data_IF_954786985769
#
_entry.id   IF_954786985769
#
_cell.length_a   1.000
_cell.length_b   1.000
_cell.length_c   1.000
_cell.angle_alpha   90.00
_cell.angle_beta   90.00
_cell.angle_gamma   90.00
#
_symmetry.space_group_name_H-M   'P 1'
#
loop_
_entity.id
_entity.type
_entity.pdbx_description
1 polymer ?
#
# COMPACT_ATOMS: atom_id res chain seq x y z
N UNK A 1 8.84 29.91 10.85
CA UNK A 1 8.81 29.92 11.81
C UNK A 1 8.79 29.73 11.68
N UNK A 2 9.23 29.81 11.08
CA UNK A 2 8.94 29.92 11.62
C UNK A 2 8.81 29.74 12.10
N UNK A 3 9.39 30.20 11.30
CA UNK A 3 8.87 30.61 12.10
C UNK A 3 8.55 30.52 12.24
N UNK A 4 8.62 30.09 11.85
CA UNK A 4 8.14 29.85 12.60
C UNK A 4 8.27 30.03 13.30
N UNK A 5 7.93 29.61 12.66
CA UNK A 5 7.71 29.95 13.77
C UNK A 5 7.17 29.54 13.31
N UNK A 6 7.72 29.42 12.39
CA UNK A 6 6.72 29.80 12.92
C UNK A 6 6.52 29.00 12.34
N UNK A 7 7.06 28.69 12.20
CA UNK A 7 6.72 27.61 13.02
C UNK A 7 6.73 27.42 12.90
N UNK A 8 7.01 27.35 12.24
CA UNK A 8 7.01 27.11 12.96
C UNK A 8 6.58 26.88 13.20
N UNK A 9 6.97 26.52 12.54
CA UNK A 9 6.64 27.41 13.40
C UNK A 9 6.29 26.54 13.01
N UNK A 10 5.77 26.52 12.07
CA UNK A 10 5.70 26.62 12.13
C UNK A 10 5.48 26.28 11.66
N UNK A 11 6.08 25.82 11.34
CA UNK A 11 5.58 25.51 11.95
C UNK A 11 5.75 25.10 12.67
N UNK A 12 5.84 25.11 12.37
CA UNK A 12 5.31 25.20 13.20
C UNK A 12 4.70 26.13 13.70
N UNK A 13 4.89 26.49 12.75
CA UNK A 13 3.97 27.57 12.59
C UNK A 13 3.74 27.13 11.89
N UNK A 14 4.40 28.07 10.81
CA UNK A 14 3.53 27.51 10.14
C UNK A 14 3.77 26.31 11.49
N UNK A 15 4.14 26.36 11.08
CA UNK A 15 4.70 25.33 11.83
C UNK A 15 3.83 24.86 13.24
N UNK A 16 3.96 26.21 13.89
CA UNK A 16 3.64 26.53 14.97
C UNK A 16 1.49 26.02 15.27
N UNK A 17 1.12 26.79 14.53
CA UNK A 17 -0.25 27.21 14.09
C UNK A 17 -0.67 25.81 13.76
N UNK A 18 -0.06 25.25 12.90
CA UNK A 18 -0.07 23.75 12.31
C UNK A 18 -0.33 22.59 13.90
N UNK A 19 0.58 22.82 14.44
CA UNK A 19 1.15 22.04 15.71
C UNK A 19 -0.23 22.35 16.48
N UNK A 20 -0.94 23.41 16.38
CA UNK A 20 -1.72 23.65 17.72
C UNK A 20 -2.93 22.89 16.50
N UNK A 21 -3.13 23.30 15.40
CA UNK A 21 -4.29 22.82 14.40
C UNK A 21 -4.22 21.28 14.54
N UNK A 22 -3.04 20.55 14.87
CA UNK A 22 -2.96 19.13 14.56
C UNK A 22 -3.60 18.67 16.11
N UNK A 23 -2.79 19.16 17.03
CA UNK A 23 -3.47 19.29 18.51
C UNK A 23 -4.86 19.52 19.10
N UNK A 24 -5.76 20.20 18.11
CA UNK A 24 -6.68 20.30 18.16
C UNK A 24 -7.36 19.53 17.06
N UNK A 25 -7.13 18.89 16.02
CA UNK A 25 -7.95 17.93 15.02
C UNK A 25 -7.62 16.69 15.50
N UNK A 26 -6.29 16.28 16.36
CA UNK A 26 -6.41 15.12 16.65
C UNK A 26 -7.33 14.36 17.48
N UNK A 27 -8.14 15.20 18.33
CA UNK A 27 -9.65 14.81 18.95
C UNK A 27 -10.36 14.96 17.88
N UNK A 28 -10.56 15.94 16.56
CA UNK A 28 -11.51 15.53 15.49
C UNK A 28 -11.08 14.16 15.11
N UNK A 29 -9.98 14.23 14.81
CA UNK A 29 -9.44 12.70 13.95
C UNK A 29 -9.56 11.27 14.30
N UNK A 30 -9.54 11.44 15.85
CA UNK A 30 -9.74 10.08 16.63
C UNK A 30 -11.62 10.37 16.62
N UNK A 31 -12.63 11.32 17.04
CA UNK A 31 -13.72 11.02 16.48
C UNK A 31 -13.89 10.72 15.27
N UNK A 32 -13.07 10.89 14.09
CA UNK A 32 -13.95 10.73 13.06
C UNK A 32 -13.39 9.52 12.48
N UNK A 33 -12.39 8.69 13.13
CA UNK A 33 -11.83 7.23 13.37
C UNK A 33 -12.64 6.35 13.60
N UNK A 34 -13.15 7.22 14.79
CA UNK A 34 -14.14 5.74 15.80
C UNK A 34 -15.41 5.85 14.89
N UNK A 35 -15.86 6.55 14.25
CA UNK A 35 -17.24 6.68 13.04
C UNK A 35 -17.01 5.91 11.68
N UNK A 36 -15.53 5.84 11.76
CA UNK A 36 -15.10 5.56 10.42
C UNK A 36 -15.21 3.67 10.41
N UNK A 37 -15.36 3.00 9.58
CA UNK A 37 -15.41 1.09 9.71
C UNK A 37 -13.68 1.06 9.30
N UNK A 38 -13.05 0.31 10.24
CA UNK A 38 -11.91 -0.09 10.15
C UNK A 38 -11.64 -0.63 8.71
N UNK A 39 -10.40 -0.18 8.19
CA UNK A 39 -9.66 -0.36 7.35
C UNK A 39 -8.97 -1.39 7.55
N UNK A 40 -8.92 -2.51 6.59
CA UNK A 40 -8.44 -4.04 6.42
C UNK A 40 -7.18 -3.96 5.44
N UNK A 41 -6.30 -4.62 6.25
CA UNK A 41 -5.18 -4.89 6.01
C UNK A 41 -4.39 -6.68 5.59
N UNK A 42 -3.71 -6.92 4.83
CA UNK A 42 -2.90 -8.22 5.11
C UNK A 42 -1.99 -7.46 5.82
N UNK A 43 -1.12 -9.03 6.46
CA UNK A 43 0.06 -8.88 6.83
C UNK A 43 1.26 -8.78 5.32
N UNK A 44 2.73 -8.77 5.89
CA UNK A 44 3.21 -8.74 5.08
C UNK A 44 3.49 -10.37 4.38
N UNK A 45 2.87 -10.59 3.16
CA UNK A 45 2.96 -11.72 2.37
C UNK A 45 4.20 -12.20 1.93
N UNK A 46 5.33 -12.79 1.82
CA UNK A 46 6.26 -13.32 1.05
C UNK A 46 6.21 -14.62 0.27
N UNK A 47 6.18 -14.15 -1.17
CA UNK A 47 5.66 -15.43 -2.13
C UNK A 47 7.70 -15.92 -2.43
N UNK A 48 7.49 -17.23 -2.22
CA UNK A 48 8.90 -17.73 -2.90
C UNK A 48 9.07 -17.47 -4.17
N UNK A 49 9.67 -17.14 -5.31
CA UNK A 49 10.01 -16.89 -6.48
C UNK A 49 11.56 -16.35 -6.65
N UNK A 50 12.15 -17.30 -8.08
CA UNK A 50 13.18 -17.17 -8.10
C UNK A 50 14.10 -16.06 -8.85
N UNK A 51 15.44 -15.58 -8.21
CA UNK A 51 16.29 -14.55 -8.12
C UNK A 51 16.08 -14.09 -9.59
N UNK A 52 15.91 -15.14 -10.52
CA UNK A 52 16.14 -14.49 -11.79
C UNK A 52 14.82 -14.11 -12.79
N UNK A 53 13.59 -14.50 -12.08
CA UNK A 53 12.68 -14.14 -12.40
C UNK A 53 11.62 -13.00 -11.56
N UNK A 54 12.07 -13.02 -10.24
CA UNK A 54 11.39 -11.98 -9.57
C UNK A 54 11.41 -10.51 -10.39
N UNK A 55 12.67 -9.71 -10.40
CA UNK A 55 11.87 -8.58 -11.23
C UNK A 55 11.16 -8.42 -12.60
N UNK A 56 11.56 -9.60 -12.88
CA UNK A 56 10.94 -9.67 -14.48
C UNK A 56 9.31 -9.92 -14.11
N UNK A 57 9.09 -10.21 -13.44
CA UNK A 57 7.37 -10.92 -12.80
C UNK A 57 7.27 -9.45 -12.50
N UNK A 58 7.76 -8.88 -11.32
CA UNK A 58 7.31 -7.63 -11.28
C UNK A 58 7.08 -5.99 -11.75
N UNK A 59 7.78 -6.62 -13.00
CA UNK A 59 7.87 -5.62 -14.17
C UNK A 59 6.93 -6.13 -15.04
N UNK A 60 6.49 -7.43 -14.87
CA UNK A 60 5.15 -7.72 -16.57
C UNK A 60 4.07 -7.27 -15.52
N UNK A 61 3.99 -7.89 -13.73
CA UNK A 61 2.66 -7.28 -13.45
C UNK A 61 2.51 -5.85 -13.59
N UNK A 62 3.49 -4.87 -13.64
CA UNK A 62 3.22 -3.25 -13.43
C UNK A 62 2.79 -2.85 -14.61
N UNK A 63 3.32 -3.63 -16.19
CA UNK A 63 2.44 -3.82 -17.54
C UNK A 63 0.96 -3.69 -17.28
N UNK A 64 0.35 -5.05 -16.64
CA UNK A 64 -0.54 -5.84 -16.49
C UNK A 64 -1.19 -4.31 -15.59
N UNK A 65 -1.09 -4.27 -14.67
CA UNK A 65 -1.89 -3.50 -13.66
C UNK A 65 -2.31 -2.07 -14.24
N UNK A 66 -1.12 -1.51 -15.16
CA UNK A 66 -1.28 -0.11 -15.26
C UNK A 66 -1.94 0.16 -16.87
N UNK A 67 -2.58 -1.13 -17.07
CA UNK A 67 -3.56 -0.98 -17.99
C UNK A 67 -4.83 -0.35 -17.82
N UNK A 68 -5.27 -0.67 -16.56
CA UNK A 68 -6.67 -0.99 -15.89
C UNK A 68 -6.59 0.28 -14.95
N UNK A 69 -5.48 -0.08 -14.00
CA UNK A 69 -5.79 1.16 -12.39
C UNK A 69 -4.14 1.92 -12.83
N UNK A 70 -4.52 2.99 -11.56
CA UNK A 70 -3.18 3.81 -11.11
C UNK A 70 -2.21 3.37 -10.87
N UNK A 71 -1.15 3.34 -11.55
CA UNK A 71 0.34 2.43 -10.74
C UNK A 71 1.66 3.57 -10.53
N UNK A 72 2.13 3.09 -9.58
CA UNK A 72 3.76 3.83 -9.11
C UNK A 72 4.16 2.96 -9.26
N UNK A 73 5.55 2.77 -9.85
CA UNK A 73 6.67 2.29 -9.78
C UNK A 73 7.97 2.16 -9.40
N UNK A 74 7.57 2.73 -8.41
CA UNK A 74 9.22 3.24 -7.61
C UNK A 74 10.27 2.54 -7.25
N UNK A 75 9.91 1.38 -6.40
CA UNK A 75 10.05 0.27 -5.48
C UNK A 75 9.28 -0.93 -5.92
N UNK A 76 9.34 -1.75 -6.97
CA UNK A 76 8.45 -2.24 -7.01
C UNK A 76 6.60 -1.89 -7.69
N UNK A 77 5.66 -2.72 -7.22
CA UNK A 77 4.30 -1.52 -8.05
C UNK A 77 3.83 -1.60 -6.97
N UNK A 78 2.62 -0.34 -6.88
CA UNK A 78 1.84 -0.08 -6.32
C UNK A 78 0.67 0.02 -6.85
N UNK A 79 -0.36 -0.47 -6.95
CA UNK A 79 -1.53 -0.57 -7.64
C UNK A 79 -2.42 0.43 -6.93
N UNK A 80 -2.99 1.59 -7.29
CA UNK A 80 -4.01 2.07 -6.34
C UNK A 80 -4.77 1.84 -7.32
N UNK A 81 -5.93 1.24 -6.35
CA UNK A 81 -7.70 0.99 -6.36
C UNK A 81 -8.23 2.53 -5.78
N UNK A 82 -9.78 2.87 -6.28
CA UNK A 82 -10.61 3.83 -5.57
C UNK A 82 -10.55 3.21 -3.59
N UNK A 83 -10.66 1.95 -3.67
CA UNK A 83 -10.79 2.10 -1.93
C UNK A 83 -9.73 1.08 -1.03
N UNK A 84 -9.03 1.08 -2.03
CA UNK A 84 -7.33 -0.01 -1.58
C UNK A 84 -6.24 0.70 -2.04
N UNK A 85 -5.12 -0.59 -1.82
CA UNK A 85 -4.07 -0.62 -2.62
C UNK A 85 -3.28 -1.42 -2.14
N UNK A 86 -2.34 -2.12 -3.57
CA UNK A 86 -1.64 -3.35 -3.53
C UNK A 86 -0.50 -2.98 -4.13
N UNK A 87 0.63 -3.46 -3.25
CA UNK A 87 2.34 -3.32 -3.09
C UNK A 87 2.89 -4.54 -3.33
N UNK A 88 3.79 -4.59 -4.83
CA UNK A 88 4.10 -5.99 -5.31
C UNK A 88 5.76 -5.24 -5.20
N UNK A 89 6.40 -6.19 -4.47
CA UNK A 89 7.85 -5.82 -4.54
C UNK A 89 8.75 -6.86 -4.62
N UNK A 90 9.64 -7.25 -5.59
CA UNK A 90 11.07 -7.95 -5.64
C UNK A 90 12.07 -7.52 -4.50
N UNK A 91 12.47 -8.75 -3.70
CA UNK A 91 13.56 -9.12 -2.41
C UNK A 91 15.02 -8.51 -3.24
N UNK A 92 15.41 -7.10 -3.14
CA UNK A 92 16.69 -7.39 -3.24
C UNK A 92 17.93 -8.34 -2.53
N UNK A 93 17.61 -8.73 -1.65
CA UNK A 93 18.39 -9.86 -0.96
C UNK A 93 17.89 -11.41 -1.06
N UNK A 94 16.94 -11.62 -1.63
CA UNK A 94 15.95 -13.00 -1.28
C UNK A 94 15.73 -13.53 -2.40
N UNK A 95 14.99 -14.72 -2.30
CA UNK A 95 14.32 -15.23 -3.72
C UNK A 95 12.80 -15.54 -3.71
N UNK A 96 12.38 -13.73 -2.84
CA UNK A 96 11.02 -13.67 -2.81
C UNK A 96 10.61 -12.53 -3.51
N UNK A 97 8.92 -12.39 -3.29
CA UNK A 97 8.39 -11.19 -4.05
C UNK A 97 7.37 -11.12 -2.29
N UNK A 98 7.61 -9.67 -2.00
CA UNK A 98 6.41 -9.18 -1.32
C UNK A 98 5.54 -8.39 -1.35
N UNK A 99 4.47 -8.81 -0.64
CA UNK A 99 3.13 -8.00 -1.03
C UNK A 99 2.85 -7.64 0.03
N UNK A 100 1.73 -6.86 0.30
CA UNK A 100 0.78 -5.82 0.87
C UNK A 100 -0.21 -5.44 0.48
N UNK A 101 -1.50 -5.47 1.55
CA UNK A 101 -2.86 -5.00 0.66
C UNK A 101 -3.59 -4.54 1.44
N UNK A 102 -4.70 -3.31 1.10
CA UNK A 102 -4.73 -2.65 2.18
C UNK A 102 -6.40 -2.04 1.73
N UNK A 103 -7.37 -2.20 2.02
CA UNK A 103 -8.76 -1.82 1.52
C UNK A 103 -9.71 -1.18 2.65
N UNK A 104 -10.68 -0.32 2.11
CA UNK A 104 -11.64 0.17 3.09
C UNK A 104 -12.56 -0.75 3.94
N UNK A 105 -12.51 -1.96 3.55
CA UNK A 105 -13.57 -2.95 3.83
C UNK A 105 -12.66 -4.76 4.28
N UNK A 106 -13.15 -5.06 4.86
CA UNK A 106 -12.73 -6.75 4.63
C UNK A 106 -13.24 -7.27 3.10
N UNK A 107 -14.25 -6.95 3.17
CA UNK A 107 -15.43 -7.73 1.77
C UNK A 107 -14.20 -6.94 0.62
N UNK A 108 -13.79 -5.56 0.53
CA UNK A 108 -13.14 -5.21 -0.28
C UNK A 108 -11.80 -5.94 -0.56
N UNK A 109 -11.34 -5.87 0.50
CA UNK A 109 -9.98 -6.61 0.82
C UNK A 109 -9.83 -8.10 0.08
N UNK A 110 -11.09 -8.62 0.47
CA UNK A 110 -10.75 -9.86 -0.53
C UNK A 110 -11.07 -9.97 -1.64
N UNK A 111 -11.25 -8.97 -2.20
CA UNK A 111 -12.37 -8.68 -3.66
C UNK A 111 -10.42 -8.44 -4.20
N UNK A 112 -9.79 -7.65 -3.50
CA UNK A 112 -8.29 -7.03 -4.04
C UNK A 112 -7.61 -8.20 -4.17
N UNK A 113 -7.65 -8.79 -3.13
CA UNK A 113 -6.44 -9.97 -3.53
C UNK A 113 -7.02 -10.96 -4.28
N UNK A 114 -8.07 -11.10 -4.45
CA UNK A 114 -8.70 -11.99 -5.51
C UNK A 114 -8.25 -11.10 -6.62
N UNK A 115 -7.81 -10.19 -7.15
CA UNK A 115 -8.02 -9.17 -8.65
C UNK A 115 -5.77 -9.88 -8.64
N UNK A 116 -5.41 -9.51 -7.44
CA UNK A 116 -3.96 -10.28 -7.47
C UNK A 116 -3.38 -10.95 -8.03
N UNK A 117 -4.97 -12.05 -7.06
CA UNK A 117 -3.75 -13.35 -7.11
C UNK A 117 -4.70 -14.42 -8.82
N UNK A 118 -5.53 -13.54 -9.37
CA UNK A 118 -5.69 -13.61 -10.92
C UNK A 118 -4.55 -13.52 -11.84
N UNK A 119 -3.74 -12.56 -11.57
CA UNK A 119 -2.54 -12.20 -11.93
C UNK A 119 -1.46 -13.30 -11.79
N UNK A 120 -1.44 -13.34 -10.25
CA UNK A 120 -0.14 -13.87 -10.02
C UNK A 120 -0.18 -15.66 -10.45
N UNK A 121 -1.67 -16.04 -10.77
CA UNK A 121 -1.59 -17.33 -11.23
C UNK A 121 -1.43 -17.61 -12.07
N UNK A 122 -1.36 -16.31 -13.13
CA UNK A 122 -1.08 -17.01 -14.40
C UNK A 122 1.13 -17.46 -14.74
N UNK A 123 1.47 -17.37 -13.62
CA UNK A 123 2.81 -17.25 -13.17
C UNK A 123 3.12 -18.74 -12.34
N UNK A 124 1.93 -19.69 -11.93
CA UNK A 124 2.16 -20.92 -11.53
C UNK A 124 3.03 -21.91 -12.66
N UNK A 125 3.80 -22.91 -11.72
CA UNK A 125 4.49 -23.27 -10.36
C UNK A 125 5.22 -22.37 -10.04
N UNK A 126 6.08 -21.11 -11.23
CA UNK A 126 6.96 -20.53 -10.70
C UNK A 126 6.66 -19.54 -9.16
N UNK A 127 5.55 -19.19 -9.20
CA UNK A 127 5.22 -18.31 -8.09
C UNK A 127 3.74 -18.84 -7.62
N UNK A 128 3.39 -18.88 -6.59
CA UNK A 128 2.34 -19.36 -5.64
C UNK A 128 1.41 -18.87 -4.69
N UNK A 129 0.46 -17.87 -5.03
CA UNK A 129 0.10 -16.99 -4.03
C UNK A 129 -1.11 -17.59 -3.62
N UNK A 130 -0.97 -17.78 -2.20
CA UNK A 130 -2.80 -18.45 -1.51
C UNK A 130 -2.60 -17.54 -0.34
N UNK A 131 -2.44 -16.80 -0.32
CA UNK A 131 -2.85 -16.07 1.18
C UNK A 131 -4.54 -15.50 0.32
N UNK A 132 -5.33 -15.89 1.68
CA UNK A 132 -6.85 -15.73 2.04
C UNK A 132 -6.84 -14.89 3.13
N UNK A 133 -7.73 -13.73 3.70
CA UNK A 133 -7.80 -12.71 4.25
C UNK A 133 -8.77 -13.25 4.99
#
# INVERSE_FOLDING_TARGET
GRGATGIYTLSLHVALPFLQIVAQSSQKVSEMLADLPETAYTPEIRIDCPDDQKFKIVRELTEIFREKYEVIDIDGVRVNFDDGWALIRASNTQPILVLRLEAVTKERLKELVAIIKEQTDKYKPVIQFDYEP
#
